data_IF_775283118583
#
_entry.id   IF_775283118583
#
_cell.length_a   1.000
_cell.length_b   1.000
_cell.length_c   1.000
_cell.angle_alpha   90.00
_cell.angle_beta   90.00
_cell.angle_gamma   90.00
#
_symmetry.space_group_name_H-M   'P 1'
#
loop_
_entity.id
_entity.type
_entity.pdbx_description
1 polymer ?
#
# COMPACT_ATOMS: atom_id res chain seq x y z
N UNK A 1 -57.32 14.25 39.77
CA UNK A 1 -58.04 14.02 39.52
C UNK A 1 -57.81 12.84 38.42
N UNK A 2 -58.68 11.80 38.14
CA UNK A 2 -58.93 11.08 37.23
C UNK A 2 -58.98 11.38 35.70
N UNK A 3 -58.28 11.10 34.83
CA UNK A 3 -58.82 11.15 33.62
C UNK A 3 -58.92 9.83 32.70
N UNK A 4 -60.17 9.67 32.01
CA UNK A 4 -60.36 8.31 31.08
C UNK A 4 -59.84 8.78 30.33
N UNK A 5 -59.04 7.60 29.58
CA UNK A 5 -59.01 7.66 28.14
C UNK A 5 -60.28 7.73 27.36
N UNK A 6 -59.90 8.43 26.16
CA UNK A 6 -61.34 8.79 25.72
C UNK A 6 -60.92 7.69 24.24
N UNK A 7 -60.26 7.11 23.83
CA UNK A 7 -60.05 6.42 22.86
C UNK A 7 -60.22 4.88 23.61
N UNK A 8 -59.83 4.40 24.64
CA UNK A 8 -60.20 2.76 25.13
C UNK A 8 -62.03 3.09 25.35
N UNK A 9 -62.91 4.22 26.18
CA UNK A 9 -64.05 4.42 26.01
C UNK A 9 -64.75 4.71 24.92
N UNK A 10 -64.57 4.95 23.48
CA UNK A 10 -65.05 4.86 22.45
C UNK A 10 -64.62 3.85 21.75
N UNK A 11 -63.47 3.18 22.11
CA UNK A 11 -63.74 1.71 21.20
C UNK A 11 -64.60 0.63 22.29
N UNK A 12 -64.85 0.53 23.83
CA UNK A 12 -65.86 0.03 24.42
C UNK A 12 -67.14 0.42 23.83
N UNK A 13 -67.31 1.56 23.99
CA UNK A 13 -68.60 1.86 23.32
C UNK A 13 -69.53 1.50 22.30
N UNK A 14 -68.21 1.58 21.09
CA UNK A 14 -68.29 0.85 19.74
C UNK A 14 -68.87 -0.26 20.10
N UNK A 15 -67.85 -1.08 20.60
CA UNK A 15 -68.22 -2.81 21.12
C UNK A 15 -69.25 -2.82 21.26
N UNK A 16 -70.01 -2.21 22.59
CA UNK A 16 -71.26 -2.17 22.77
C UNK A 16 -72.58 -1.95 22.13
N UNK A 17 -72.58 -0.72 21.04
CA UNK A 17 -73.15 -0.56 20.40
C UNK A 17 -73.11 -1.62 19.21
N UNK A 18 -72.53 -2.13 18.93
CA UNK A 18 -72.41 -3.79 17.88
C UNK A 18 -72.76 -4.64 18.15
N UNK A 19 -72.36 -4.78 19.52
CA UNK A 19 -73.30 -6.08 20.26
C UNK A 19 -74.89 -5.93 20.32
N UNK A 20 -75.11 -4.71 20.62
CA UNK A 20 -76.83 -4.09 20.42
C UNK A 20 -77.18 -4.13 19.02
N UNK A 21 -76.56 -4.16 18.05
CA UNK A 21 -77.51 -4.00 16.80
C UNK A 21 -76.93 -5.56 16.02
N UNK A 22 -76.03 -5.90 16.92
CA UNK A 22 -76.47 -7.89 16.57
C UNK A 22 -77.59 -8.42 17.63
N UNK A 23 -78.79 -7.72 17.50
CA UNK A 23 -79.50 -8.36 18.76
C UNK A 23 -79.72 -8.54 20.07
N UNK A 24 -78.52 -8.18 20.67
CA UNK A 24 -78.21 -8.16 22.43
C UNK A 24 -79.32 -7.31 22.69
N UNK A 25 -79.65 -7.87 23.91
CA UNK A 25 -80.61 -7.12 24.84
C UNK A 25 -79.53 -5.87 25.41
N UNK A 26 -79.74 -4.46 25.69
CA UNK A 26 -78.97 -4.11 26.34
C UNK A 26 -79.16 -4.10 28.14
N UNK A 27 -79.93 -4.92 28.33
CA UNK A 27 -80.12 -5.64 29.70
C UNK A 27 -79.16 -7.02 29.77
N UNK A 28 -78.44 -6.97 28.92
CA UNK A 28 -77.57 -8.31 28.87
C UNK A 28 -76.12 -7.90 28.86
N UNK A 29 -76.11 -6.04 28.39
CA UNK A 29 -74.70 -5.99 28.21
C UNK A 29 -74.05 -5.11 29.93
N UNK A 30 -72.41 -5.64 30.28
CA UNK A 30 -72.35 -5.84 31.31
C UNK A 30 -72.23 -3.80 31.44
N UNK A 31 -73.04 -3.44 33.13
CA UNK A 31 -72.83 -2.29 33.39
C UNK A 31 -71.05 -1.50 33.41
N UNK A 32 -71.04 -0.78 32.42
CA UNK A 32 -69.49 -0.23 32.57
C UNK A 32 -69.50 1.15 33.64
N UNK A 33 -68.51 0.95 34.49
CA UNK A 33 -68.18 1.45 36.01
C UNK A 33 -66.95 2.12 35.09
N UNK A 34 -67.02 3.80 35.15
CA UNK A 34 -65.46 3.86 34.32
C UNK A 34 -64.54 3.83 35.71
N UNK A 35 -64.15 2.75 35.87
CA UNK A 35 -63.34 2.13 36.81
C UNK A 35 -61.83 2.31 36.25
N UNK A 36 -61.38 2.29 35.34
CA UNK A 36 -60.63 2.50 34.62
C UNK A 36 -59.63 3.92 34.39
N UNK A 37 -60.07 4.28 35.17
CA UNK A 37 -59.61 6.28 35.16
C UNK A 37 -57.85 6.09 35.29
N UNK A 38 -57.12 6.50 34.27
CA UNK A 38 -55.79 6.59 34.35
C UNK A 38 -55.46 8.16 35.51
N UNK A 39 -54.56 7.78 36.71
CA UNK A 39 -54.52 9.06 37.45
C UNK A 39 -53.85 9.92 36.98
N UNK A 40 -54.22 10.87 36.99
CA UNK A 40 -53.37 12.82 36.15
C UNK A 40 -53.09 13.83 37.30
N UNK A 41 -51.88 13.73 37.53
CA UNK A 41 -51.30 14.02 38.50
C UNK A 41 -50.54 15.07 38.10
N UNK A 42 -50.42 16.68 38.54
CA UNK A 42 -49.36 17.57 38.26
C UNK A 42 -48.17 17.48 38.85
N UNK A 43 -47.24 16.87 38.47
CA UNK A 43 -45.99 16.78 38.58
C UNK A 43 -45.09 18.33 39.64
N UNK A 44 -45.65 19.40 39.10
CA UNK A 44 -45.01 20.30 40.15
C UNK A 44 -45.87 20.64 41.10
N UNK A 45 -46.94 20.40 40.98
CA UNK A 45 -47.65 20.40 42.51
C UNK A 45 -47.69 19.73 43.18
N UNK A 46 -47.10 18.23 42.64
CA UNK A 46 -46.52 16.95 43.81
C UNK A 46 -45.56 17.45 44.30
N UNK A 47 -44.43 17.44 43.65
CA UNK A 47 -43.54 17.69 44.28
C UNK A 47 -43.49 19.30 45.23
N UNK A 48 -44.00 20.15 45.13
CA UNK A 48 -44.33 21.38 45.84
C UNK A 48 -44.76 20.79 46.99
N UNK A 49 -45.84 19.92 47.09
CA UNK A 49 -46.22 19.52 48.48
C UNK A 49 -45.55 17.88 48.85
N UNK A 50 -43.69 18.05 48.87
CA UNK A 50 -43.29 17.17 48.96
C UNK A 50 -43.50 15.66 49.25
N UNK A 51 -44.51 15.61 47.94
CA UNK A 51 -44.96 13.91 48.09
C UNK A 51 -44.14 13.44 46.53
N UNK A 52 -43.48 11.88 46.86
CA UNK A 52 -42.82 10.84 45.57
C UNK A 52 -43.82 10.58 44.31
N UNK A 53 -42.89 11.12 43.29
CA UNK A 53 -43.65 10.02 42.18
C UNK A 53 -44.07 8.75 42.51
N UNK A 54 -43.03 8.30 42.76
CA UNK A 54 -42.78 6.75 43.19
C UNK A 54 -43.70 5.84 43.97
N UNK A 55 -44.52 7.02 44.86
CA UNK A 55 -45.40 6.00 45.85
C UNK A 55 -46.83 6.19 44.80
N UNK A 56 -46.89 6.33 43.19
CA UNK A 56 -48.19 6.39 42.74
C UNK A 56 -48.15 5.23 42.29
N UNK A 57 -49.43 4.98 41.38
CA UNK A 57 -49.52 3.14 40.58
C UNK A 57 -48.36 3.73 39.23
N UNK A 58 -48.34 2.49 38.64
CA UNK A 58 -47.37 2.77 37.32
C UNK A 58 -47.39 3.36 36.14
N UNK A 59 -49.07 2.82 36.57
CA UNK A 59 -50.12 3.52 35.31
C UNK A 59 -50.39 5.36 35.16
N UNK A 60 -49.70 5.98 36.60
CA UNK A 60 -50.17 7.45 36.74
C UNK A 60 -49.38 7.99 35.67
N UNK A 61 -50.53 9.28 35.16
CA UNK A 61 -49.47 9.78 34.20
C UNK A 61 -49.02 11.49 34.87
N UNK A 62 -48.12 12.20 34.48
CA UNK A 62 -47.57 13.54 35.25
C UNK A 62 -47.68 14.06 34.34
N UNK A 63 -48.67 15.60 34.71
CA UNK A 63 -48.52 16.67 33.89
C UNK A 63 -47.44 17.55 33.71
N UNK A 64 -46.37 18.38 33.26
CA UNK A 64 -45.57 19.42 33.56
C UNK A 64 -44.35 18.38 34.23
N UNK A 65 -44.03 17.17 33.92
CA UNK A 65 -43.10 16.38 34.30
C UNK A 65 -41.69 16.73 33.46
N UNK A 66 -40.87 17.65 34.62
CA UNK A 66 -39.45 18.23 33.73
C UNK A 66 -39.00 16.76 32.75
N UNK A 67 -38.66 17.42 31.39
CA UNK A 67 -37.72 16.59 30.65
C UNK A 67 -36.16 15.88 31.23
N UNK A 68 -35.80 15.06 31.73
CA UNK A 68 -34.44 14.90 32.06
C UNK A 68 -33.48 15.10 31.22
N UNK A 69 -32.30 14.77 31.45
CA UNK A 69 -31.19 15.23 30.66
C UNK A 69 -31.08 14.05 29.79
N UNK A 70 -31.63 12.62 30.19
CA UNK A 70 -31.85 11.29 29.70
C UNK A 70 -32.35 11.07 29.14
N UNK A 71 -33.80 11.71 29.13
CA UNK A 71 -34.81 11.66 27.94
C UNK A 71 -34.82 12.30 27.06
N UNK A 72 -34.09 13.63 26.95
CA UNK A 72 -33.88 14.47 25.72
C UNK A 72 -32.94 13.80 24.95
N UNK A 73 -31.45 13.41 25.79
CA UNK A 73 -30.49 12.75 24.73
C UNK A 73 -30.18 11.18 24.36
N UNK A 74 -31.26 10.30 25.10
CA UNK A 74 -31.32 9.10 25.46
C UNK A 74 -30.80 8.82 23.81
N UNK A 75 -31.13 9.33 22.58
CA UNK A 75 -30.88 8.61 21.00
C UNK A 75 -29.40 9.60 20.61
N UNK A 76 -29.60 10.89 20.82
CA UNK A 76 -28.08 11.28 20.76
C UNK A 76 -26.85 10.55 21.29
N UNK A 77 -27.15 10.46 22.45
CA UNK A 77 -25.30 9.99 23.08
C UNK A 77 -25.04 8.65 22.47
N UNK A 78 -25.59 7.17 21.95
CA UNK A 78 -25.02 6.62 21.44
C UNK A 78 -24.44 6.78 19.73
N UNK A 79 -25.51 7.74 19.64
CA UNK A 79 -24.99 8.09 17.89
C UNK A 79 -23.27 9.20 18.11
N UNK A 80 -23.47 9.85 18.60
CA UNK A 80 -21.89 10.78 19.25
C UNK A 80 -21.14 9.49 19.84
N UNK A 81 -20.93 8.64 20.35
CA UNK A 81 -20.22 7.63 21.16
C UNK A 81 -19.78 6.72 19.65
N UNK A 82 -20.31 6.39 19.02
CA UNK A 82 -20.56 5.63 17.61
C UNK A 82 -19.76 6.27 16.36
N UNK A 83 -20.19 7.80 16.13
CA UNK A 83 -19.38 8.29 15.62
C UNK A 83 -17.66 8.96 16.10
N UNK A 84 -17.16 9.38 17.32
CA UNK A 84 -16.43 8.86 17.95
C UNK A 84 -15.48 7.93 17.51
N UNK A 85 -15.62 6.80 17.92
CA UNK A 85 -15.35 5.41 17.50
C UNK A 85 -14.78 5.29 16.45
N UNK A 86 -15.66 5.56 14.97
CA UNK A 86 -15.01 5.16 13.91
C UNK A 86 -14.30 6.62 13.23
N UNK A 87 -14.17 7.46 13.76
CA UNK A 87 -13.11 8.83 13.59
C UNK A 87 -12.14 8.57 14.28
N UNK A 88 -11.56 7.87 15.63
CA UNK A 88 -10.69 7.08 16.16
C UNK A 88 -10.20 5.67 15.30
N UNK A 89 -11.19 5.50 15.18
CA UNK A 89 -10.83 3.89 14.14
C UNK A 89 -10.47 4.28 12.85
N UNK A 90 -10.75 5.47 11.94
CA UNK A 90 -10.41 5.94 10.98
C UNK A 90 -8.83 6.30 10.97
N UNK A 91 -8.82 7.48 11.92
CA UNK A 91 -7.43 8.12 12.32
C UNK A 91 -6.36 6.98 12.51
N UNK A 92 -6.59 6.00 13.13
CA UNK A 92 -5.68 5.06 13.24
C UNK A 92 -5.45 4.03 12.25
N UNK A 93 -6.34 4.12 11.99
CA UNK A 93 -6.18 3.13 10.47
C UNK A 93 -5.24 4.27 9.37
N UNK A 94 -5.47 5.41 9.13
CA UNK A 94 -4.68 6.24 8.45
C UNK A 94 -3.07 6.21 8.90
N UNK A 95 -2.63 6.32 10.05
CA UNK A 95 -1.63 6.10 10.80
C UNK A 95 -0.99 4.68 10.42
N UNK A 96 -1.29 3.69 10.81
CA UNK A 96 -1.01 2.78 10.45
C UNK A 96 -0.52 2.43 9.03
N UNK A 97 -1.53 2.82 7.82
CA UNK A 97 -1.16 2.97 6.22
C UNK A 97 -0.46 3.48 6.01
N UNK A 98 -0.47 4.85 6.57
CA UNK A 98 1.35 6.25 6.57
C UNK A 98 2.50 4.96 7.26
N UNK A 99 2.73 4.90 8.29
CA UNK A 99 3.88 4.50 8.71
C UNK A 99 4.35 2.91 7.45
N UNK A 100 3.49 2.62 7.38
CA UNK A 100 3.52 1.02 6.48
C UNK A 100 4.43 1.56 5.13
N UNK A 101 3.59 2.80 4.62
CA UNK A 101 4.10 3.11 3.19
C UNK A 101 5.77 3.82 3.45
N UNK A 102 6.03 4.55 4.35
CA UNK A 102 7.10 5.09 5.08
C UNK A 102 8.29 3.91 5.13
N UNK A 103 8.13 2.69 5.79
CA UNK A 103 8.53 1.71 6.23
C UNK A 103 9.25 1.24 4.76
N UNK A 104 8.75 1.01 3.57
CA UNK A 104 8.47 0.65 1.94
C UNK A 104 9.25 1.08 1.87
N UNK A 105 8.96 2.65 1.37
CA UNK A 105 9.93 3.67 1.01
C UNK A 105 11.56 3.60 1.53
N UNK A 106 11.20 3.77 2.96
CA UNK A 106 12.70 3.58 4.01
C UNK A 106 13.55 2.12 3.30
N UNK A 107 13.00 1.07 2.82
CA UNK A 107 13.51 -0.05 2.69
C UNK A 107 14.07 -0.12 0.90
N UNK A 108 13.27 1.01 0.14
CA UNK A 108 13.37 1.06 -1.10
C UNK A 108 14.74 2.12 -0.99
N UNK A 109 14.87 3.00 -0.76
CA UNK A 109 16.14 3.81 -0.55
C UNK A 109 17.16 3.13 -0.01
N UNK A 110 17.48 2.12 1.51
CA UNK A 110 18.19 1.58 1.96
C UNK A 110 19.08 0.58 0.68
N UNK A 111 18.42 0.20 0.00
CA UNK A 111 18.40 -1.39 -1.12
C UNK A 111 19.03 -0.45 -2.10
N UNK A 112 18.80 0.50 -2.69
CA UNK A 112 19.37 1.83 -3.54
C UNK A 112 20.71 1.31 -3.17
N UNK A 113 20.87 2.53 -2.13
CA UNK A 113 22.36 2.80 -1.47
C UNK A 113 22.83 1.41 -1.48
N UNK A 114 22.53 0.55 -0.67
CA UNK A 114 23.49 -0.90 -0.70
C UNK A 114 23.47 -1.13 -1.81
N UNK A 115 22.85 -1.10 -3.12
CA UNK A 115 22.80 -1.56 -3.96
C UNK A 115 24.19 -0.65 -4.89
N UNK A 116 23.82 0.95 -4.91
CA UNK A 116 25.26 1.68 -5.15
C UNK A 116 26.50 1.49 -4.60
N UNK A 117 26.74 1.59 -3.21
CA UNK A 117 27.67 1.20 -2.76
C UNK A 117 28.71 -0.31 -2.83
N UNK A 118 27.90 -1.31 -2.99
CA UNK A 118 28.25 -2.71 -3.93
C UNK A 118 29.51 -2.06 -5.01
N UNK A 119 28.06 -1.54 -6.31
CA UNK A 119 28.53 -1.24 -7.59
C UNK A 119 30.13 0.04 -7.58
N UNK A 120 29.77 0.84 -6.70
CA UNK A 120 31.17 1.72 -6.17
C UNK A 120 32.33 1.19 -5.84
N UNK A 121 32.03 0.27 -4.88
CA UNK A 121 33.16 -0.56 -4.47
C UNK A 121 33.73 -2.03 -4.95
N UNK A 122 32.95 -2.42 -5.92
CA UNK A 122 33.25 -3.22 -6.46
C UNK A 122 35.14 -2.79 -7.64
N UNK A 123 35.60 -4.04 -7.13
CA UNK A 123 37.42 -4.20 -7.80
C UNK A 123 37.25 -4.29 -9.15
N UNK A 124 36.10 -4.16 -10.24
CA UNK A 124 35.84 -4.59 -11.79
C UNK A 124 35.33 -3.67 -12.28
N UNK A 125 35.48 -3.11 -13.22
CA UNK A 125 34.77 -2.22 -14.66
C UNK A 125 33.38 -2.45 -14.38
N UNK A 126 32.30 -1.73 -14.11
CA UNK A 126 30.74 -1.78 -14.59
C UNK A 126 30.61 -0.78 -15.15
N UNK A 127 29.87 -0.86 -16.01
CA UNK A 127 28.97 -0.18 -16.97
C UNK A 127 27.61 -0.14 -16.83
N UNK A 128 26.65 0.21 -17.15
CA UNK A 128 24.98 0.13 -17.26
C UNK A 128 24.54 0.48 -18.79
N UNK A 129 24.54 0.26 -19.63
CA UNK A 129 24.03 0.56 -21.09
C UNK A 129 22.74 0.46 -21.43
N UNK A 130 22.08 1.36 -22.31
CA UNK A 130 20.63 1.33 -22.60
C UNK A 130 21.06 0.84 -24.64
N UNK A 131 20.27 -0.13 -24.96
CA UNK A 131 20.46 -0.48 -26.21
C UNK A 131 19.46 0.55 -27.04
N UNK A 132 20.31 1.00 -28.10
CA UNK A 132 19.23 1.59 -28.74
C UNK A 132 18.75 0.45 -30.22
N UNK A 133 17.81 0.38 -30.40
CA UNK A 133 16.88 -0.35 -31.47
C UNK A 133 16.71 -0.06 -32.76
N UNK A 134 17.17 -0.40 -33.65
CA UNK A 134 16.32 0.12 -35.30
C UNK A 134 14.65 -0.55 -35.06
N UNK A 135 14.19 0.17 -36.32
CA UNK A 135 12.83 -0.35 -36.76
C UNK A 135 12.86 -1.74 -37.31
N UNK A 136 13.72 -2.26 -36.99
CA UNK A 136 14.10 -3.83 -37.18
C UNK A 136 13.91 -4.44 -35.87
N UNK A 137 13.94 -4.14 -34.50
CA UNK A 137 14.36 -4.78 -33.47
C UNK A 137 16.02 -5.28 -33.09
N UNK A 138 16.80 -4.67 -33.87
CA UNK A 138 18.32 -4.63 -34.07
C UNK A 138 18.92 -3.50 -33.09
N UNK A 139 19.92 -4.23 -32.31
CA UNK A 139 20.75 -3.41 -32.02
C UNK A 139 21.92 -2.57 -32.60
N UNK A 140 21.36 -1.34 -32.59
CA UNK A 140 22.19 -0.54 -33.49
C UNK A 140 23.27 0.27 -32.72
N UNK A 141 23.24 0.80 -31.49
CA UNK A 141 24.37 1.06 -30.88
C UNK A 141 23.78 1.41 -29.23
N UNK A 142 24.48 1.73 -28.01
CA UNK A 142 24.51 1.52 -26.97
C UNK A 142 24.20 2.94 -26.18
N UNK A 143 24.29 3.60 -25.32
CA UNK A 143 24.25 4.77 -24.62
C UNK A 143 24.32 4.52 -23.21
N UNK A 144 25.37 4.87 -22.69
CA UNK A 144 25.97 4.76 -21.45
C UNK A 144 24.75 5.07 -20.11
N UNK A 145 24.23 4.62 -19.43
CA UNK A 145 23.63 5.02 -18.20
C UNK A 145 23.98 5.43 -16.89
N UNK A 146 25.35 4.35 -17.02
CA UNK A 146 26.17 4.48 -15.56
C UNK A 146 27.68 3.90 -15.68
N UNK A 147 28.57 4.65 -14.71
CA UNK A 147 29.74 3.67 -14.54
C UNK A 147 29.58 3.49 -13.17
N UNK A 148 30.81 2.84 -12.88
CA UNK A 148 31.72 2.62 -11.37
C UNK A 148 32.66 3.70 -11.39
N UNK A 149 33.42 3.90 -10.18
CA UNK A 149 34.71 5.05 -9.60
C UNK A 149 35.67 3.82 -10.46
N UNK A 150 35.53 2.28 -10.38
CA UNK A 150 36.84 1.69 -11.21
C UNK A 150 36.76 2.09 -12.51
N UNK A 151 35.35 2.24 -13.08
CA UNK A 151 36.08 2.64 -14.75
C UNK A 151 36.61 4.29 -14.99
N UNK A 152 36.25 4.73 -13.90
CA UNK A 152 36.72 6.12 -14.22
C UNK A 152 38.11 6.57 -14.18
N UNK A 153 38.51 5.55 -13.02
CA UNK A 153 39.93 5.40 -13.09
C UNK A 153 41.08 5.02 -14.21
N UNK A 154 40.34 4.22 -15.09
CA UNK A 154 41.11 3.39 -16.59
C UNK A 154 40.97 4.15 -17.72
N UNK A 155 39.66 5.02 -17.47
CA UNK A 155 38.61 5.31 -19.11
C UNK A 155 38.33 6.59 -18.88
N UNK A 156 37.48 6.90 -19.23
CA UNK A 156 36.79 8.40 -19.08
C UNK A 156 35.81 8.75 -17.58
N UNK A 157 35.74 9.99 -17.39
CA UNK A 157 34.99 10.34 -16.06
C UNK A 157 33.76 9.87 -16.22
N UNK A 158 32.65 9.72 -15.49
CA UNK A 158 31.53 9.82 -15.32
C UNK A 158 30.48 10.74 -16.08
N UNK A 159 30.61 11.71 -15.97
CA UNK A 159 30.15 12.57 -16.36
C UNK A 159 30.28 13.08 -18.19
N UNK A 160 31.78 12.80 -18.20
CA UNK A 160 32.02 12.60 -19.70
C UNK A 160 31.34 11.41 -20.74
N UNK A 161 31.16 10.46 -19.91
CA UNK A 161 30.83 9.07 -20.48
C UNK A 161 28.79 9.10 -20.77
N UNK A 162 28.31 9.48 -19.64
CA UNK A 162 26.65 9.19 -19.29
C UNK A 162 25.90 10.35 -20.31
N UNK A 163 25.27 9.54 -21.21
CA UNK A 163 24.57 10.13 -21.98
C UNK A 163 24.67 10.03 -23.53
N UNK A 164 26.56 9.25 -23.34
CA UNK A 164 27.39 9.60 -24.98
C UNK A 164 26.82 7.95 -25.53
N UNK A 165 27.12 7.83 -26.77
CA UNK A 165 26.97 6.68 -27.76
C UNK A 165 28.20 5.74 -27.43
N UNK A 166 28.33 4.21 -27.30
CA UNK A 166 28.91 3.55 -27.22
C UNK A 166 30.16 3.41 -28.49
N UNK A 167 29.45 3.99 -29.96
CA UNK A 167 29.86 4.15 -30.70
C UNK A 167 31.16 5.02 -30.70
N UNK A 168 30.93 6.70 -30.37
CA UNK A 168 31.53 7.45 -30.20
C UNK A 168 32.94 7.10 -29.40
N UNK A 169 32.56 6.37 -27.98
CA UNK A 169 33.88 6.07 -26.94
C UNK A 169 34.26 5.10 -27.13
N UNK A 170 33.90 4.06 -28.20
CA UNK A 170 34.48 2.23 -28.02
C UNK A 170 33.71 2.07 -29.56
N UNK A 171 34.04 2.17 -30.37
CA UNK A 171 33.51 2.13 -32.33
C UNK A 171 33.22 0.06 -31.83
N UNK A 172 34.41 -0.04 -31.47
CA UNK A 172 34.47 -1.87 -31.28
C UNK A 172 33.53 -2.27 -30.60
N UNK A 173 33.25 -1.88 -29.58
CA UNK A 173 32.23 -2.50 -28.68
C UNK A 173 30.79 -3.02 -29.02
N UNK A 174 30.55 -2.23 -30.69
CA UNK A 174 29.03 -2.72 -31.34
C UNK A 174 28.89 -4.44 -31.70
N UNK A 175 30.19 -4.78 -32.29
CA UNK A 175 30.39 -6.25 -33.07
C UNK A 175 29.90 -7.22 -32.11
N UNK A 176 30.32 -6.78 -30.68
CA UNK A 176 29.96 -8.13 -29.47
C UNK A 176 28.94 -8.02 -28.60
N UNK A 177 27.79 -6.31 -29.25
CA UNK A 177 26.74 -6.65 -28.51
C UNK A 177 25.36 -7.11 -29.37
N UNK A 178 25.55 -7.52 -30.86
CA UNK A 178 24.91 -7.84 -31.85
C UNK A 178 24.67 -10.20 -31.41
N UNK A 179 25.76 -10.50 -30.75
CA UNK A 179 26.27 -11.55 -30.30
C UNK A 179 25.56 -11.48 -29.04
N UNK A 180 25.52 -11.05 -28.06
CA UNK A 180 24.83 -11.11 -26.70
C UNK A 180 23.08 -11.21 -26.80
N UNK A 181 22.69 -10.02 -27.83
CA UNK A 181 21.21 -10.04 -27.96
C UNK A 181 20.62 -11.42 -28.72
N UNK A 182 21.27 -11.76 -29.32
CA UNK A 182 20.54 -13.19 -30.14
C UNK A 182 20.56 -14.38 -29.25
N UNK A 183 21.30 -14.24 -28.03
CA UNK A 183 21.32 -15.84 -27.18
C UNK A 183 20.24 -15.53 -25.59
N UNK A 184 19.68 -14.34 -25.33
CA UNK A 184 19.52 -13.87 -24.07
C UNK A 184 19.66 -14.64 -23.20
N UNK A 185 21.32 -14.70 -22.91
CA UNK A 185 21.71 -15.23 -21.33
C UNK A 185 23.42 -14.21 -21.59
N UNK A 186 23.91 -14.21 -19.85
CA UNK A 186 24.78 -14.00 -20.02
C UNK A 186 25.89 -14.50 -20.70
N UNK A 187 26.92 -13.84 -21.47
CA UNK A 187 27.94 -14.01 -22.51
C UNK A 187 29.48 -13.42 -21.60
N UNK A 188 30.59 -14.11 -21.83
CA UNK A 188 31.62 -14.09 -21.38
C UNK A 188 32.49 -14.03 -22.56
N UNK A 189 33.40 -13.10 -23.08
CA UNK A 189 34.13 -13.02 -23.96
C UNK A 189 35.89 -12.05 -23.81
N UNK A 190 36.73 -12.76 -24.05
CA UNK A 190 37.68 -12.29 -23.80
C UNK A 190 37.91 -11.08 -24.98
N UNK A 191 38.51 -9.81 -24.23
CA UNK A 191 38.70 -8.52 -25.28
C UNK A 191 39.91 -7.79 -24.63
N UNK A 192 40.99 -7.50 -25.44
CA UNK A 192 42.08 -6.64 -25.33
C UNK A 192 42.07 -5.23 -25.63
N UNK A 193 42.08 -4.11 -24.79
CA UNK A 193 42.14 -3.22 -24.79
C UNK A 193 43.75 -2.61 -25.18
N UNK A 194 43.66 -2.27 -26.58
CA UNK A 194 45.19 -2.01 -27.33
C UNK A 194 45.53 -0.59 -26.05
N UNK A 195 44.45 0.66 -26.00
CA UNK A 195 44.50 1.79 -25.89
C UNK A 195 45.45 1.96 -24.13
N UNK A 196 45.07 0.80 -23.33
CA UNK A 196 45.86 0.79 -21.56
C UNK A 196 46.13 -0.66 -21.54
N UNK A 197 46.60 -0.97 -22.63
CA UNK A 197 47.45 -2.46 -23.44
C UNK A 197 47.25 -3.98 -21.92
N UNK A 198 45.92 -4.13 -21.40
CA UNK A 198 45.33 -5.07 -20.70
C UNK A 198 43.94 -5.84 -21.39
N UNK A 199 44.24 -7.05 -21.12
CA UNK A 199 43.31 -8.02 -21.24
C UNK A 199 42.18 -8.02 -20.13
N UNK A 200 40.75 -8.25 -21.02
CA UNK A 200 39.74 -7.82 -20.05
C UNK A 200 38.64 -9.06 -19.98
N UNK A 201 38.43 -9.77 -19.66
CA UNK A 201 36.88 -10.64 -19.55
C UNK A 201 35.75 -9.97 -19.49
N UNK A 202 34.84 -10.18 -20.50
CA UNK A 202 33.74 -9.10 -20.74
C UNK A 202 32.75 -10.13 -20.22
N UNK A 203 31.84 -9.60 -19.58
CA UNK A 203 30.58 -10.26 -18.89
C UNK A 203 29.34 -9.29 -19.39
N UNK A 204 28.51 -9.96 -20.40
CA UNK A 204 27.36 -9.07 -20.79
C UNK A 204 26.23 -9.55 -20.09
N UNK A 205 25.20 -9.04 -19.21
CA UNK A 205 24.15 -9.51 -18.60
C UNK A 205 22.74 -8.70 -18.97
N UNK A 206 21.71 -9.33 -19.62
CA UNK A 206 20.58 -8.74 -19.27
C UNK A 206 19.72 -8.09 -18.06
N UNK A 207 19.86 -6.61 -18.23
CA UNK A 207 19.34 -6.89 -16.63
C UNK A 207 17.75 -6.78 -17.03
N UNK A 208 17.06 -6.24 -15.43
CA UNK A 208 15.79 -6.25 -15.70
C UNK A 208 14.52 -5.70 -16.18
N UNK A 209 15.48 -4.39 -16.62
CA UNK A 209 14.48 -3.28 -17.35
C UNK A 209 14.63 -3.93 -18.84
N UNK A 210 13.68 -3.74 -19.66
CA UNK A 210 13.60 -3.51 -21.06
C UNK A 210 15.32 -2.48 -21.79
N UNK A 211 15.26 -3.22 -22.72
CA UNK A 211 16.19 -2.80 -23.48
C UNK A 211 17.83 -2.14 -22.59
N UNK A 212 18.19 -2.61 -21.70
CA UNK A 212 18.80 -1.99 -20.67
C UNK A 212 20.01 -3.49 -20.34
N UNK A 213 21.49 -3.22 -20.33
CA UNK A 213 22.62 -4.45 -20.10
C UNK A 213 23.23 -3.96 -18.94
N UNK A 214 23.14 -4.98 -18.60
CA UNK A 214 24.69 -4.46 -17.55
C UNK A 214 26.19 -5.18 -17.87
N UNK A 215 27.19 -4.62 -18.02
CA UNK A 215 28.74 -4.42 -18.36
C UNK A 215 29.36 -4.78 -17.21
N UNK A 216 30.30 -6.22 -17.04
CA UNK A 216 31.54 -6.26 -16.39
C UNK A 216 32.41 -6.48 -17.04
N UNK A 217 33.85 -6.02 -16.42
CA UNK A 217 35.19 -6.11 -17.26
C UNK A 217 35.95 -6.46 -16.30
N UNK A 218 36.80 -7.94 -16.05
CA UNK A 218 37.55 -8.62 -14.70
C UNK A 218 38.67 -8.30 -15.60
N UNK A 219 39.43 -7.77 -15.19
CA UNK A 219 40.65 -7.48 -15.74
C UNK A 219 41.64 -9.12 -15.67
N UNK A 220 41.66 -9.48 -16.84
CA UNK A 220 42.47 -11.00 -16.63
C UNK A 220 43.90 -11.19 -17.42
N UNK A 221 44.18 -9.77 -16.97
CA UNK A 221 45.87 -9.41 -18.00
C UNK A 221 47.11 -10.53 -17.70
N UNK A 222 47.37 -10.46 -16.46
CA UNK A 222 48.33 -11.31 -15.58
C UNK A 222 47.51 -12.72 -15.96
N UNK A 223 46.34 -13.32 -15.99
CA UNK A 223 45.96 -14.79 -16.41
C UNK A 223 46.55 -14.67 -17.99
N UNK A 224 46.16 -13.94 -18.73
CA UNK A 224 46.59 -14.32 -20.01
C UNK A 224 47.88 -13.92 -20.16
N UNK A 225 48.89 -12.88 -19.72
CA UNK A 225 50.55 -13.05 -19.87
C UNK A 225 50.97 -14.53 -19.58
N UNK A 226 50.36 -14.74 -18.26
CA UNK A 226 51.25 -16.42 -17.81
C UNK A 226 50.71 -17.42 -18.66
N UNK A 227 49.37 -17.39 -19.44
CA UNK A 227 49.06 -18.81 -20.61
C UNK A 227 49.84 -18.58 -21.21
N UNK A 228 50.38 -16.93 -22.25
CA UNK A 228 50.97 -16.88 -23.07
C UNK A 228 52.41 -17.52 -22.99
N UNK A 229 52.97 -17.12 -21.41
CA UNK A 229 54.47 -16.98 -20.99
C UNK A 229 54.10 -19.02 -21.27
N UNK A 230 53.33 -19.49 -20.39
CA UNK A 230 53.39 -21.10 -20.68
C UNK A 230 53.52 -21.76 -22.05
N UNK A 231 52.66 -21.51 -22.94
CA UNK A 231 52.29 -21.97 -23.89
C UNK A 231 53.60 -21.77 -24.80
N UNK A 232 54.63 -20.48 -24.92
CA UNK A 232 55.96 -20.26 -25.22
C UNK A 232 56.76 -21.04 -24.59
N UNK A 233 57.03 -21.52 -23.18
CA UNK A 233 57.82 -22.36 -23.01
C UNK A 233 57.66 -23.80 -23.01
N UNK A 234 56.37 -24.35 -23.58
CA UNK A 234 55.66 -25.67 -23.93
C UNK A 234 56.53 -25.92 -25.18
N UNK A 235 56.14 -24.73 -25.52
CA UNK A 235 56.42 -24.85 -27.45
C UNK A 235 58.29 -24.70 -27.90
N UNK A 236 58.91 -24.06 -26.89
CA UNK A 236 60.34 -24.48 -26.85
C UNK A 236 60.56 -25.87 -26.65
N UNK A 237 60.26 -26.53 -25.48
CA UNK A 237 60.50 -27.57 -24.75
C UNK A 237 60.03 -28.77 -25.83
N UNK A 238 59.03 -28.89 -26.76
CA UNK A 238 58.71 -29.42 -27.95
C UNK A 238 59.49 -29.21 -28.94
N UNK A 239 59.97 -28.43 -29.34
CA UNK A 239 60.96 -28.34 -30.52
C UNK A 239 62.56 -29.13 -29.85
N UNK A 240 62.66 -28.49 -28.64
CA UNK A 240 64.01 -29.45 -28.16
C UNK A 240 63.96 -30.41 -28.38
N UNK A 241 62.87 -31.26 -28.25
CA UNK A 241 63.03 -33.10 -28.07
C UNK A 241 62.51 -33.77 -29.18
N UNK A 242 62.05 -32.31 -30.26
CA UNK A 242 63.19 -33.69 -31.76
C UNK A 242 64.24 -33.20 -32.43
#
# INVERSE_FOLDING_TARGET
GYTYDQNHFNEKLSNMFSEILSGKSPRDLPHYLPTDGTPLINYQVLVRKGLSPDEWPAHTRFLNKPITFWDKYKYFLPGTTVCIALLVWFFLYRIRTLTHLRQIQLKEIEAMANYKNLIDNMPLLYMQEKLIVNEQGVADDLIYLNVNPHFEKHFFRREDVVGKRASELFPESLHFIQISLKENRAITFPYYFKKIDRFYDIVLKGAHQENVIDIFCVDSTELHRAQQKLNATNHKLSMALE
#
